data_IF_759977702679
#
_entry.id   IF_759977702679
#
_cell.length_a   1.000
_cell.length_b   1.000
_cell.length_c   1.000
_cell.angle_alpha   90.00
_cell.angle_beta   90.00
_cell.angle_gamma   90.00
#
_symmetry.space_group_name_H-M   'P 1'
#
loop_
_entity.id
_entity.type
_entity.pdbx_description
1 polymer ?
#
# COMPACT_ATOMS: atom_id res chain seq x y z
N UNK A 1 -1.42 -40.33 28.02
CA UNK A 1 -0.47 -40.32 27.42
C UNK A 1 0.04 -39.66 25.66
N UNK A 2 -1.16 -40.39 24.53
CA UNK A 2 -0.74 -39.99 23.40
C UNK A 2 -1.49 -38.91 23.35
N UNK A 3 -2.36 -38.32 24.24
CA UNK A 3 -3.04 -36.98 23.73
C UNK A 3 -2.27 -35.46 24.20
N UNK A 4 -1.64 -36.06 25.13
CA UNK A 4 0.01 -35.03 25.27
C UNK A 4 0.56 -34.83 24.56
N UNK A 5 1.19 -36.04 23.87
CA UNK A 5 2.08 -35.54 22.41
C UNK A 5 1.20 -34.66 21.40
N UNK A 6 0.29 -35.21 20.96
CA UNK A 6 -0.39 -34.27 20.00
C UNK A 6 -0.71 -32.98 20.60
N UNK A 7 -1.02 -32.69 21.58
CA UNK A 7 -1.79 -31.53 21.88
C UNK A 7 -0.21 -30.52 21.69
N UNK A 8 1.03 -31.07 21.99
CA UNK A 8 2.13 -30.33 21.95
C UNK A 8 2.63 -30.03 20.20
N UNK A 9 2.13 -30.97 19.64
CA UNK A 9 2.32 -31.09 18.05
C UNK A 9 1.29 -29.50 17.32
N UNK A 10 0.24 -29.77 17.86
CA UNK A 10 -0.57 -28.46 17.56
C UNK A 10 -0.36 -27.44 17.87
N UNK A 11 0.19 -27.17 19.10
CA UNK A 11 0.94 -25.83 19.67
C UNK A 11 1.84 -25.65 18.72
N UNK A 12 3.00 -26.25 18.46
CA UNK A 12 3.88 -26.18 17.44
C UNK A 12 3.74 -25.62 16.12
N UNK A 13 2.47 -26.29 15.85
CA UNK A 13 2.00 -25.71 14.04
C UNK A 13 1.46 -24.64 14.49
N UNK A 14 0.99 -24.20 15.40
CA UNK A 14 0.05 -22.95 15.47
C UNK A 14 1.34 -21.69 15.79
N UNK A 15 1.72 -22.40 16.82
CA UNK A 15 3.53 -21.21 16.68
C UNK A 15 3.96 -20.95 14.96
N UNK A 16 3.95 -21.74 14.66
CA UNK A 16 5.26 -21.60 13.43
C UNK A 16 4.21 -21.12 12.18
N UNK A 17 2.45 -21.36 12.22
CA UNK A 17 1.63 -20.03 11.53
C UNK A 17 1.56 -18.95 11.76
N UNK A 18 2.10 -18.38 13.40
CA UNK A 18 2.16 -16.89 13.92
C UNK A 18 3.31 -16.18 13.19
N UNK A 19 4.39 -16.84 12.50
CA UNK A 19 5.44 -15.87 11.88
C UNK A 19 5.21 -14.90 11.36
N UNK A 20 5.18 -13.59 11.66
CA UNK A 20 5.51 -12.46 10.74
C UNK A 20 5.75 -12.88 9.47
N UNK A 21 5.32 -12.76 8.26
CA UNK A 21 5.74 -12.98 6.86
C UNK A 21 5.58 -11.36 6.09
N UNK A 22 5.96 -10.26 7.49
CA UNK A 22 5.19 -8.70 7.11
C UNK A 22 6.37 -7.94 6.27
N UNK A 23 6.28 -7.84 5.14
CA UNK A 23 6.65 -6.86 4.20
C UNK A 23 5.87 -5.11 4.61
N UNK A 24 5.20 -5.51 5.40
CA UNK A 24 3.93 -4.39 5.42
C UNK A 24 4.12 -2.99 4.80
N UNK A 25 3.92 -2.11 4.27
CA UNK A 25 3.65 -1.36 3.36
C UNK A 25 4.36 -1.25 1.87
N UNK A 26 4.83 -0.44 0.94
CA UNK A 26 5.49 -0.25 -0.34
C UNK A 26 6.75 -0.86 -0.36
N UNK A 27 7.16 -1.97 -1.44
CA UNK A 27 7.75 -2.63 -1.22
C UNK A 27 8.49 -2.62 -3.05
N UNK A 28 9.36 -1.85 -3.82
CA UNK A 28 9.87 -2.39 -4.80
C UNK A 28 10.89 -3.48 -5.14
N UNK A 29 10.60 -4.70 -5.52
CA UNK A 29 11.34 -6.22 -5.73
C UNK A 29 11.84 -6.07 -7.44
N UNK A 30 13.46 -6.06 -7.17
CA UNK A 30 13.65 -6.94 -9.14
C UNK A 30 13.29 -8.02 -9.13
N UNK A 31 12.79 -8.37 -10.22
CA UNK A 31 12.68 -9.65 -11.31
C UNK A 31 12.81 -10.37 -12.21
N UNK A 32 12.90 -11.04 -12.78
CA UNK A 32 13.93 -11.73 -13.79
C UNK A 32 13.74 -10.57 -15.15
N UNK A 33 12.29 -10.16 -14.89
CA UNK A 33 12.10 -9.00 -16.33
C UNK A 33 11.86 -7.91 -15.95
N UNK A 34 12.47 -7.29 -15.07
CA UNK A 34 12.09 -5.75 -14.60
C UNK A 34 11.80 -5.88 -12.74
N UNK A 35 11.03 -5.05 -11.97
CA UNK A 35 10.44 -4.12 -11.00
C UNK A 35 9.16 -4.72 -10.79
N UNK A 36 9.24 -4.94 -9.86
CA UNK A 36 7.34 -5.49 -9.47
C UNK A 36 7.48 -4.39 -8.39
N UNK A 37 6.16 -4.04 -8.28
CA UNK A 37 5.41 -3.25 -6.97
C UNK A 37 4.89 -4.02 -5.92
N UNK A 38 4.88 -4.28 -4.47
CA UNK A 38 4.63 -4.77 -3.62
C UNK A 38 3.45 -3.89 -2.75
N UNK A 39 2.58 -3.83 -2.49
CA UNK A 39 2.04 -2.88 -1.20
C UNK A 39 1.28 -4.16 -0.35
N UNK A 40 1.98 -4.23 1.38
CA UNK A 40 0.96 -5.19 2.14
C UNK A 40 1.23 -6.10 1.39
N UNK A 41 2.52 -7.06 0.51
CA UNK A 41 2.68 -8.18 0.02
C UNK A 41 2.29 -8.33 -0.90
N UNK A 42 0.78 -7.53 -1.43
CA UNK A 42 0.45 -8.18 -2.91
C UNK A 42 1.36 -7.44 -3.63
N UNK A 43 1.36 -8.08 -4.81
CA UNK A 43 2.08 -7.28 -6.56
C UNK A 43 0.53 -6.21 -6.81
N UNK A 44 0.77 -5.38 -7.53
CA UNK A 44 0.28 -4.24 -7.37
C UNK A 44 0.57 -3.10 -8.16
N UNK A 45 -0.71 -3.27 -9.06
CA UNK A 45 -0.08 -2.43 -10.81
C UNK A 45 -1.07 -1.01 -10.57
N UNK A 46 0.07 0.08 -10.52
CA UNK A 46 -0.42 1.64 -10.37
C UNK A 46 -1.38 1.62 -11.45
N UNK A 47 -2.72 2.60 -11.62
CA UNK A 47 -3.22 2.66 -12.49
C UNK A 47 -3.64 4.55 -11.73
N UNK A 48 -2.87 5.20 -12.00
CA UNK A 48 -3.03 6.37 -11.70
C UNK A 48 -3.39 7.56 -12.09
N UNK A 49 -4.18 8.60 -11.74
CA UNK A 49 -4.51 9.84 -12.41
C UNK A 49 -3.90 10.97 -11.74
N UNK A 50 -3.50 12.09 -12.25
CA UNK A 50 -3.30 13.43 -11.39
C UNK A 50 -4.64 14.32 -10.86
N UNK A 51 -3.93 14.64 -9.76
CA UNK A 51 -4.64 15.74 -9.60
C UNK A 51 -5.79 15.05 -8.24
N UNK A 52 -6.62 15.71 -7.65
CA UNK A 52 -7.80 15.46 -7.00
C UNK A 52 -9.33 15.96 -7.18
N UNK A 53 -9.82 16.21 -8.62
CA UNK A 53 -10.72 16.43 -9.30
C UNK A 53 -11.20 15.80 -9.58
N UNK A 54 -12.26 15.34 -9.46
CA UNK A 54 -13.49 14.20 -9.70
C UNK A 54 -12.82 12.27 -9.45
N UNK A 55 -12.17 12.08 -8.77
CA UNK A 55 -11.66 11.26 -8.14
C UNK A 55 -12.58 10.29 -8.26
N UNK A 56 -14.11 10.34 -7.92
CA UNK A 56 -15.17 9.59 -8.18
C UNK A 56 -15.38 8.65 -9.36
N UNK A 57 -14.77 9.75 -10.54
CA UNK A 57 -14.95 9.32 -11.81
C UNK A 57 -13.78 8.18 -11.79
N UNK A 58 -12.67 8.85 -11.65
CA UNK A 58 -11.41 7.75 -11.38
C UNK A 58 -11.45 6.49 -10.86
N UNK A 59 -12.20 6.57 -9.94
CA UNK A 59 -12.17 5.11 -9.47
C UNK A 59 -12.86 4.46 -9.82
N UNK A 60 -14.43 5.00 -10.48
CA UNK A 60 -15.00 4.19 -11.31
C UNK A 60 -14.53 3.80 -12.45
N UNK A 61 -13.68 4.36 -13.23
CA UNK A 61 -12.74 4.05 -14.49
C UNK A 61 -11.57 2.96 -14.05
N UNK A 62 -11.43 2.45 -12.84
CA UNK A 62 -10.19 1.79 -12.45
C UNK A 62 -9.12 2.27 -12.09
N UNK A 63 -8.73 3.53 -11.78
CA UNK A 63 -8.10 4.08 -11.53
C UNK A 63 -7.48 3.91 -9.72
N UNK A 64 -6.46 3.43 -8.88
CA UNK A 64 -6.14 2.86 -7.71
C UNK A 64 -5.36 3.92 -6.83
N UNK A 65 -4.82 4.61 -7.76
CA UNK A 65 -4.09 5.78 -7.49
C UNK A 65 -4.07 7.60 -7.94
N UNK A 66 -3.62 8.86 -7.13
CA UNK A 66 -3.71 9.57 -7.43
C UNK A 66 -2.28 10.43 -7.06
N UNK A 67 -1.87 11.60 -7.96
CA UNK A 67 -0.65 12.26 -7.98
C UNK A 67 -0.89 13.43 -7.52
N UNK A 68 -0.15 13.80 -6.34
CA UNK A 68 -0.41 15.63 -5.89
C UNK A 68 1.30 16.14 -5.97
N UNK A 69 1.19 17.51 -6.39
CA UNK A 69 2.15 18.01 -6.72
C UNK A 69 3.30 19.05 -5.67
N UNK A 70 2.44 18.67 -4.12
CA UNK A 70 2.67 19.02 -2.76
C UNK A 70 1.70 19.82 -2.28
N UNK A 71 2.16 20.49 -1.45
CA UNK A 71 1.38 20.93 -0.30
C UNK A 71 1.29 21.54 1.11
N UNK A 72 0.88 22.26 1.70
CA UNK A 72 1.04 22.31 3.31
C UNK A 72 0.48 21.38 4.03
N UNK A 73 0.87 21.46 5.54
CA UNK A 73 0.11 20.40 6.07
C UNK A 73 -1.25 19.61 5.84
N UNK A 74 -2.08 20.92 5.97
CA UNK A 74 -3.34 20.70 5.85
C UNK A 74 -3.66 20.05 4.70
N UNK A 75 -3.04 20.58 3.32
CA UNK A 75 -3.82 19.87 2.17
C UNK A 75 -3.14 18.65 2.04
N UNK A 76 -1.87 17.99 2.53
CA UNK A 76 -1.28 16.97 2.78
C UNK A 76 -2.99 15.96 3.77
N UNK A 77 -2.78 16.21 4.45
CA UNK A 77 -4.33 15.77 5.34
C UNK A 77 -5.28 15.31 4.06
N UNK A 78 -5.55 16.58 3.91
CA UNK A 78 -6.77 16.65 2.85
C UNK A 78 -6.57 15.64 1.95
N UNK A 79 -5.62 15.56 1.19
CA UNK A 79 -5.48 14.66 0.20
C UNK A 79 -5.33 12.91 1.01
N UNK A 80 -5.07 13.14 1.88
CA UNK A 80 -4.96 11.71 2.57
C UNK A 80 -6.44 11.21 3.15
N UNK A 81 -7.38 11.95 3.51
CA UNK A 81 -8.77 12.06 3.82
C UNK A 81 -8.99 11.25 2.01
N UNK A 82 -9.08 12.19 1.17
CA UNK A 82 -9.85 11.60 -0.05
C UNK A 82 -9.21 9.86 -0.37
N UNK A 83 -8.22 9.54 -0.58
CA UNK A 83 -7.58 8.55 -0.58
C UNK A 83 -8.35 7.49 -0.40
N UNK A 84 -8.09 7.76 1.55
CA UNK A 84 -8.88 7.14 2.02
C UNK A 84 -10.73 6.89 1.63
N UNK A 85 -11.25 7.68 1.17
CA UNK A 85 -12.42 7.83 1.03
C UNK A 85 -12.89 7.43 -0.02
N UNK A 86 -11.61 7.40 -1.71
CA UNK A 86 -12.20 7.18 -2.80
C UNK A 86 -11.21 5.08 -2.51
N UNK A 87 -10.72 4.60 -1.30
CA UNK A 87 -9.73 3.69 -1.55
C UNK A 87 -8.61 3.47 -2.38
N UNK A 88 -7.88 4.96 -2.24
CA UNK A 88 -6.82 4.90 -3.28
C UNK A 88 -5.69 5.50 -2.51
N UNK A 89 -4.45 4.84 -3.31
CA UNK A 89 -3.08 5.14 -2.90
C UNK A 89 -2.40 6.44 -3.09
N UNK A 90 -2.03 7.35 -2.78
CA UNK A 90 -1.64 8.61 -2.97
C UNK A 90 -0.17 8.87 -3.51
N UNK A 91 0.08 9.27 -4.46
CA UNK A 91 1.62 9.64 -4.73
C UNK A 91 1.76 11.35 -4.14
N UNK A 92 1.93 11.96 -2.83
CA UNK A 92 2.31 12.80 -2.62
C UNK A 92 3.61 13.67 -2.69
N UNK A 93 3.23 14.81 -3.87
CA UNK A 93 4.54 15.46 -4.23
C UNK A 93 5.04 16.29 -3.07
N UNK A 94 6.83 16.36 -2.83
CA UNK A 94 6.97 16.97 -1.97
C UNK A 94 7.84 18.41 -2.53
N UNK A 95 7.10 19.68 -2.41
CA UNK A 95 8.16 20.71 -2.71
C UNK A 95 9.18 21.01 -1.93
N UNK A 96 10.03 20.58 -2.38
CA UNK A 96 11.68 20.88 -1.76
C UNK A 96 12.70 21.90 -2.36
N UNK A 97 12.38 22.43 -3.35
CA UNK A 97 13.39 23.16 -4.27
C UNK A 97 12.56 24.30 -5.01
N UNK A 98 13.17 25.42 -4.85
CA UNK A 98 12.60 26.41 -6.04
C UNK A 98 13.52 26.29 -6.81
N UNK A 99 13.02 25.90 -8.31
CA UNK A 99 14.24 26.00 -9.36
C UNK A 99 14.40 27.07 -9.91
N UNK A 100 15.55 28.08 -9.82
CA UNK A 100 15.77 29.29 -9.99
C UNK A 100 16.83 28.86 -10.66
#
# INVERSE_FOLDING_TARGET
MKKEKIFIFICLVLLSACSPSSLDGIVIEKAADGYKLSIDGRETYIKGVGGTYRLDIAAQSGANAFRTWGGNVEEIKKNLALASEHNMYVMQGIGTVSYT
#
